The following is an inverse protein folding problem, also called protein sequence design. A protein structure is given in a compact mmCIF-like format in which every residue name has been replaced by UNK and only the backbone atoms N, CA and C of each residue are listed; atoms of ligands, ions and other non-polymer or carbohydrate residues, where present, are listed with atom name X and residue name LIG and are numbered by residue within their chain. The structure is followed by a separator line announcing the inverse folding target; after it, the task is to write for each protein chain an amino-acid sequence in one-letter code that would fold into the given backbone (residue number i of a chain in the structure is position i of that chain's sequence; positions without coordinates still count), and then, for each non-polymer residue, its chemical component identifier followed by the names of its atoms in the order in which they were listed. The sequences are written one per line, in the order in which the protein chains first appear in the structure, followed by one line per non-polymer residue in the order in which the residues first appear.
data_IF_835377852232
#
_entry.id   IF_835377852232
#
_cell.length_a   1.000
_cell.length_b   1.000
_cell.length_c   1.000
_cell.angle_alpha   90.00
_cell.angle_beta   90.00
_cell.angle_gamma   90.00
#
_symmetry.space_group_name_H-M   'P 1'
#
loop_
_entity.id
_entity.type
_entity.pdbx_description
1 polymer ?
#
# COMPACT_ATOMS: atom_id res chain seq x y z
N UNK A 1 -20.56 -2.62 2.20
CA UNK A 1 -20.11 -1.40 1.77
C UNK A 1 -20.32 -2.03 0.15
N UNK A 2 -21.74 -1.06 -0.39
CA UNK A 2 -22.95 -1.31 -2.01
C UNK A 2 -22.48 -0.49 -3.15
N UNK A 3 -21.53 0.28 -2.39
CA UNK A 3 -20.93 2.12 -3.42
C UNK A 3 -19.28 2.21 -3.73
N UNK A 4 -18.67 1.28 -3.47
CA UNK A 4 -17.57 1.39 -3.45
C UNK A 4 -16.69 0.89 -4.36
N UNK A 5 -15.20 1.34 -4.73
CA UNK A 5 -14.57 0.87 -5.52
C UNK A 5 -13.34 0.04 -5.10
N UNK A 6 -12.34 -1.41 -5.92
CA UNK A 6 -11.22 -1.71 -5.05
C UNK A 6 -9.97 -0.80 -5.58
N UNK A 7 -9.49 -0.89 -4.92
CA UNK A 7 -8.03 -0.31 -5.33
C UNK A 7 -7.27 -1.10 -6.38
N UNK A 8 -7.49 -2.31 -6.77
CA UNK A 8 -7.03 -3.27 -7.57
C UNK A 8 -7.15 -2.42 -9.39
N UNK A 9 -8.23 -2.07 -9.17
CA UNK A 9 -8.68 -1.56 -10.70
C UNK A 9 -7.99 -0.45 -10.88
N UNK A 10 -6.97 0.20 -10.39
CA UNK A 10 -5.89 1.49 -10.14
C UNK A 10 -5.22 1.27 -11.45
N UNK A 11 -4.78 0.05 -11.36
CA UNK A 11 -3.97 -0.39 -12.64
C UNK A 11 -4.67 0.09 -14.36
N UNK A 12 -5.65 -0.71 -14.53
CA UNK A 12 -6.60 -0.32 -15.55
C UNK A 12 -7.09 1.22 -15.86
N UNK A 13 -7.24 1.69 -14.40
CA UNK A 13 -8.12 3.28 -14.75
C UNK A 13 -6.56 4.03 -15.16
N UNK A 14 -5.71 3.68 -14.21
CA UNK A 14 -4.35 5.20 -14.52
C UNK A 14 -3.27 4.69 -15.99
N UNK A 15 -4.00 3.91 -16.39
CA UNK A 15 -3.39 3.46 -18.35
C UNK A 15 -4.55 3.94 -18.87
N UNK A 16 -5.86 3.89 -18.69
CA UNK A 16 -6.53 4.73 -19.52
C UNK A 16 -6.92 6.10 -19.16
N UNK A 17 -6.94 6.79 -18.36
CA UNK A 17 -6.68 7.97 -17.44
C UNK A 17 -5.79 8.41 -16.30
N UNK A 18 -4.69 8.66 -16.64
CA UNK A 18 -3.48 8.74 -15.41
C UNK A 18 -4.30 9.44 -14.62
N UNK A 19 -4.15 9.46 -13.31
CA UNK A 19 -4.39 10.49 -12.34
C UNK A 19 -3.68 11.81 -12.21
N UNK A 20 -3.56 12.90 -11.61
CA UNK A 20 -2.73 13.68 -11.14
C UNK A 20 -1.78 13.70 -10.48
N UNK A 21 -0.67 14.05 -10.39
CA UNK A 21 0.59 13.66 -9.75
C UNK A 21 0.04 13.61 -8.45
N UNK A 22 -0.50 14.96 -7.85
CA UNK A 22 -0.70 15.16 -6.22
C UNK A 22 -1.96 14.05 -6.01
N UNK A 23 -3.10 13.44 -7.11
CA UNK A 23 -3.59 12.59 -6.76
C UNK A 23 -3.35 11.39 -6.22
N UNK A 24 -2.02 10.55 -7.12
CA UNK A 24 -1.35 10.00 -6.41
C UNK A 24 -0.79 10.17 -6.01
N UNK A 25 0.08 11.05 -5.66
CA UNK A 25 1.23 11.65 -4.27
C UNK A 25 0.54 11.06 -3.33
N UNK A 26 -0.81 11.40 -3.18
CA UNK A 26 -2.10 11.59 -2.04
C UNK A 26 -1.87 10.22 -1.75
N UNK A 27 -2.67 9.56 -2.57
CA UNK A 27 -2.45 7.90 -2.52
C UNK A 27 -1.84 6.98 -2.11
N UNK A 28 -0.82 7.19 -2.18
CA UNK A 28 0.36 6.16 -2.31
C UNK A 28 0.44 6.93 -0.49
N UNK A 29 0.84 8.24 -0.28
CA UNK A 29 0.71 8.65 1.38
C UNK A 29 0.09 8.10 2.36
N UNK A 30 -1.18 8.21 2.11
CA UNK A 30 -2.20 7.42 2.39
C UNK A 30 -2.44 5.84 2.74
N UNK A 31 -2.04 5.33 2.20
CA UNK A 31 -2.02 3.90 2.02
C UNK A 31 -0.45 3.46 2.98
N UNK A 32 0.48 4.18 2.66
CA UNK A 32 1.83 3.80 3.53
C UNK A 32 1.52 4.70 4.88
N UNK A 33 0.44 5.48 5.16
CA UNK A 33 0.26 5.93 6.49
C UNK A 33 -0.74 4.63 7.25
N UNK A 34 -1.80 4.33 6.45
CA UNK A 34 -2.65 3.39 7.11
C UNK A 34 -1.78 1.47 7.11
N UNK A 35 -0.65 1.51 6.30
CA UNK A 35 -0.02 0.22 6.46
C UNK A 35 1.52 0.39 7.72
N UNK A 36 1.58 1.98 7.90
CA UNK A 36 2.31 2.02 8.96
C UNK A 36 1.81 1.77 10.28
N UNK A 37 1.06 2.68 10.53
CA UNK A 37 -0.33 2.84 11.32
C UNK A 37 -0.73 1.04 11.98
N UNK A 38 -1.08 0.69 11.26
CA UNK A 38 -1.77 -0.81 11.67
C UNK A 38 -0.25 -1.41 11.89
N UNK A 39 0.64 -1.53 11.64
CA UNK A 39 2.20 -2.07 12.09
C UNK A 39 2.52 -2.04 13.35
N UNK A 40 2.36 -0.50 13.54
CA UNK A 40 2.93 0.05 14.83
C UNK A 40 2.11 0.04 15.82
N UNK A 41 0.96 -0.09 15.23
CA UNK A 41 -0.25 -0.63 16.44
C UNK A 41 -0.30 -1.71 16.88
N UNK A 42 0.62 -2.46 16.37
CA UNK A 42 1.02 -3.78 16.41
C UNK A 42 -0.21 -5.17 15.52
N UNK A 43 -0.53 -4.89 14.68
CA UNK A 43 -1.78 -5.51 14.04
C UNK A 43 -1.12 -5.45 12.44
N UNK A 44 -1.29 -6.73 11.89
CA UNK A 44 -1.26 -7.22 10.96
C UNK A 44 -2.11 -8.18 10.25
N UNK A 45 -1.97 -7.72 8.62
CA UNK A 45 -3.44 -7.98 8.53
C UNK A 45 -3.23 -9.52 7.12
N UNK A 46 -2.10 -10.04 7.10
CA UNK A 46 -2.07 -11.47 6.29
C UNK A 46 -2.18 -11.56 4.90
N UNK A 47 -3.55 -10.85 4.38
CA UNK A 47 -3.86 -10.87 3.28
C UNK A 47 -4.04 -9.32 2.27
N UNK A 48 -2.99 -8.36 2.92
CA UNK A 48 -2.87 -7.37 2.53
C UNK A 48 -2.56 -6.73 1.02
N UNK A 49 -4.04 -6.88 -0.10
CA UNK A 49 -3.26 -6.51 -1.25
C UNK A 49 -4.03 -5.38 -1.61
N UNK A 50 -3.78 -4.61 -2.41
CA UNK A 50 -4.71 -3.32 -2.83
C UNK A 50 -6.45 -4.01 -3.08
N UNK A 51 -6.79 -5.00 -3.47
CA UNK A 51 -8.04 -5.42 -3.77
C UNK A 51 -9.04 -5.32 -2.44
N UNK A 52 -8.18 -5.25 -1.13
CA UNK A 52 -8.64 -5.24 0.08
C UNK A 52 -8.94 -3.46 0.36
N UNK A 53 -8.24 -2.80 -0.23
CA UNK A 53 -9.03 -1.03 0.04
C UNK A 53 -9.58 -0.76 -0.86
N UNK A 54 -10.72 -0.04 -0.04
CA UNK A 54 -11.84 0.48 -0.38
C UNK A 54 -12.28 1.85 -0.70
N UNK A 55 -11.87 2.31 -2.18
CA UNK A 55 -12.58 3.93 -2.42
C UNK A 55 -14.20 4.45 -2.08
N UNK A 56 -14.66 5.23 -1.84
CA UNK A 56 -15.90 5.75 -2.66
C UNK A 56 -15.87 5.45 -3.92
N UNK A 57 -17.08 5.39 -4.80
CA UNK A 57 -17.36 4.97 -6.25
C UNK A 57 -16.69 6.02 -6.87
N UNK A 58 -17.25 7.18 -6.63
CA UNK A 58 -17.18 8.75 -7.28
C UNK A 58 -15.39 8.80 -7.49
N UNK A 59 -14.51 8.11 -6.90
CA UNK A 59 -12.80 8.40 -7.22
C UNK A 59 -12.93 7.22 -8.99
N UNK A 60 -13.68 6.63 -9.17
CA UNK A 60 -13.84 5.74 -10.44
C UNK A 60 -14.11 6.96 -11.63
N UNK A 61 -14.70 7.83 -11.31
CA UNK A 61 -15.21 8.48 -12.34
C UNK A 61 -13.87 9.69 -12.36
N UNK A 62 -13.33 10.23 -11.56
CA UNK A 62 -12.60 10.86 -11.12
C UNK A 62 -10.77 11.14 -11.58
N UNK A 63 -10.88 9.51 -10.84
CA UNK A 63 -9.06 9.61 -10.14
C UNK A 63 -8.57 10.60 -9.37
N UNK A 64 -9.22 11.48 -9.04
CA UNK A 64 -8.82 12.46 -8.32
C UNK A 64 -9.30 12.09 -6.39
N UNK A 65 -7.99 11.89 -5.77
CA UNK A 65 -7.90 11.46 -4.78
C UNK A 65 -7.74 12.81 -3.55
N UNK A 66 -8.36 12.73 -2.69
CA UNK A 66 -8.23 14.44 -1.97
C UNK A 66 -7.90 13.19 -0.44
N UNK A 67 -6.82 14.21 0.80
CA UNK A 67 -6.22 13.15 1.79
C UNK A 67 -7.25 12.99 2.79
N UNK A 68 -8.48 13.50 2.26
CA UNK A 68 -9.67 13.36 3.56
C UNK A 68 -10.52 12.88 2.89
N UNK A 69 -10.58 12.12 1.98
CA UNK A 69 -11.74 10.61 1.24
C UNK A 69 -11.17 9.29 2.31
N UNK A 70 -12.30 8.87 2.73
CA UNK A 70 -11.80 7.27 3.64
C UNK A 70 -11.29 6.62 2.40
N UNK A 71 -10.79 5.50 2.92
CA UNK A 71 -10.21 4.58 2.47
C UNK A 71 -10.42 3.34 3.30
N UNK A 72 -11.10 2.42 3.12
CA UNK A 72 -11.82 1.24 3.84
C UNK A 72 -10.93 0.17 3.61
N UNK A 73 -10.05 -0.75 4.76
CA UNK A 73 -9.34 -1.78 4.99
C UNK A 73 -10.77 -3.02 5.08
N UNK A 74 -10.55 -3.82 4.09
CA UNK A 74 -11.57 -4.86 4.62
C UNK A 74 -10.74 -6.43 4.49
N UNK A 75 -11.73 -7.34 4.90
CA UNK A 75 -11.06 -8.77 5.04
C UNK A 75 -10.23 -9.15 6.32
N UNK A 76 -10.43 -8.37 7.40
CA UNK A 76 -9.67 -8.71 8.40
C UNK A 76 -9.78 -9.61 9.64
N UNK A 77 -10.37 -11.01 8.80
CA UNK A 77 -10.82 -11.88 9.25
C UNK A 77 -9.80 -12.76 9.48
N UNK A 78 -8.13 -12.73 9.11
CA UNK A 78 -7.20 -13.28 9.16
C UNK A 78 -6.27 -12.27 10.04
N UNK A 79 -6.49 -11.16 10.66
CA UNK A 79 -5.95 -10.07 10.94
C UNK A 79 -5.16 -10.46 11.96
N UNK A 80 -4.02 -10.55 12.75
CA UNK A 80 -3.55 -10.70 13.70
C UNK A 80 -3.09 -9.46 14.74
N UNK A 81 -3.28 -8.97 16.29
CA UNK A 81 -3.00 -7.73 17.08
C UNK A 81 -1.71 -8.23 18.26
N UNK A 82 -0.91 -7.97 18.49
CA UNK A 82 0.47 -7.95 19.52
C UNK A 82 0.85 -6.65 19.63
N UNK A 83 1.60 -6.97 20.70
CA UNK A 83 2.70 -6.08 21.54
C UNK A 83 3.42 -5.04 19.98
N UNK A 84 4.02 -5.80 19.31
CA UNK A 84 4.74 -5.67 18.20
C UNK A 84 4.81 -6.48 17.22
N UNK A 85 4.37 -6.18 16.04
CA UNK A 85 4.42 -6.90 14.45
C UNK A 85 5.80 -7.95 14.17
N UNK A 86 6.05 -8.61 13.90
CA UNK A 86 7.39 -9.62 13.82
C UNK A 86 7.23 -9.09 12.20
N UNK A 87 9.02 -8.87 11.81
CA UNK A 87 9.41 -8.71 10.89
C UNK A 87 9.06 -9.52 9.89
N UNK A 88 8.76 -10.78 9.68
CA UNK A 88 8.31 -11.47 9.21
C UNK A 88 6.50 -11.36 8.37
N UNK A 89 5.88 -10.56 9.50
CA UNK A 89 4.30 -10.30 8.87
C UNK A 89 4.64 -9.27 8.13
N UNK A 90 5.70 -8.16 8.65
CA UNK A 90 5.97 -6.81 8.07
C UNK A 90 6.42 -7.06 6.60
N UNK A 91 7.07 -8.10 6.10
CA UNK A 91 7.52 -8.46 4.77
C UNK A 91 6.28 -9.01 3.73
N UNK A 92 5.46 -9.79 5.36
CA UNK A 92 4.78 -10.77 4.41
C UNK A 92 3.20 -9.85 3.31
N UNK A 93 2.92 -8.79 4.71
CA UNK A 93 1.67 -7.67 4.06
C UNK A 93 2.43 -7.12 3.25
N UNK A 94 3.63 -6.10 3.10
CA UNK A 94 4.20 -5.19 2.45
C UNK A 94 4.83 -5.64 1.00
N UNK A 95 5.08 -6.76 1.53
CA UNK A 95 5.08 -8.10 0.02
C UNK A 95 3.96 -7.93 -1.16
N UNK A 96 2.74 -8.57 -0.51
CA UNK A 96 1.65 -9.17 -0.69
C UNK A 96 1.33 -7.62 -1.29
N UNK A 97 1.19 -6.53 -0.46
CA UNK A 97 0.69 -5.03 -1.38
C UNK A 97 1.23 -4.75 -2.74
N UNK A 98 3.01 -4.47 -2.63
CA UNK A 98 3.27 -4.20 -3.35
C UNK A 98 3.21 -5.40 -4.57
N UNK A 99 3.17 -6.82 -4.33
CA UNK A 99 2.77 -7.67 -5.54
C UNK A 99 1.55 -7.17 -6.48
N UNK A 100 0.62 -7.12 -5.28
CA UNK A 100 -0.69 -6.67 -5.86
C UNK A 100 -0.85 -4.91 -6.74
N UNK A 101 0.51 -4.57 -6.61
CA UNK A 101 0.38 -3.14 -7.15
C UNK A 101 0.89 -3.33 -8.53
N UNK A 102 1.44 -4.26 -9.40
CA UNK A 102 2.20 -4.44 -10.40
C UNK A 102 1.35 -3.88 -11.52
N UNK A 103 0.46 -3.87 -12.06
CA UNK A 103 -0.05 -3.31 -12.70
C UNK A 103 -0.64 -1.93 -12.52
N UNK A 104 -0.05 -1.45 -11.72
CA UNK A 104 0.02 0.21 -11.40
C UNK A 104 1.43 0.81 -11.96
N UNK A 105 0.96 1.57 -12.45
CA UNK A 105 2.20 2.29 -13.42
C UNK A 105 2.98 3.25 -12.39
N UNK A 106 3.54 2.95 -11.13
CA UNK A 106 4.16 3.16 -10.06
C UNK A 106 6.11 3.24 -10.25
N UNK A 107 6.52 4.85 -10.31
CA UNK A 107 7.92 4.87 -10.21
C UNK A 107 8.65 4.81 -9.25
N UNK A 108 10.24 4.32 -9.42
CA UNK A 108 10.72 4.51 -7.91
C UNK A 108 10.75 5.37 -7.24
N UNK A 109 10.20 6.58 -7.55
CA UNK A 109 10.04 7.82 -6.88
C UNK A 109 8.69 7.52 -5.89
N UNK A 110 7.55 7.17 -6.53
CA UNK A 110 6.33 6.56 -6.13
C UNK A 110 7.06 5.74 -4.62
N UNK A 111 7.59 4.24 -5.00
CA UNK A 111 8.30 3.74 -3.76
C UNK A 111 8.81 4.44 -2.62
N UNK A 112 9.76 5.20 -3.13
CA UNK A 112 10.24 6.10 -1.92
C UNK A 112 9.42 6.68 -1.47
N UNK A 113 8.82 7.57 -1.71
CA UNK A 113 7.49 7.90 -1.00
C UNK A 113 6.53 7.32 0.21
N UNK A 114 6.30 6.13 -0.21
CA UNK A 114 5.84 4.55 0.35
C UNK A 114 6.38 4.88 1.32
N UNK A 115 8.02 4.78 0.94
CA UNK A 115 8.53 3.89 2.08
C UNK A 115 9.11 5.43 3.32
N UNK A 116 9.37 6.20 2.60
CA UNK A 116 8.92 7.30 3.83
C UNK A 116 8.11 8.20 4.53
N UNK A 117 7.04 7.65 4.02
CA UNK A 117 5.46 7.54 4.82
C UNK A 117 5.33 6.59 5.78
N UNK A 118 5.65 5.24 5.18
CA UNK A 118 5.70 4.32 5.87
C UNK A 118 6.71 4.30 6.89
N UNK A 119 7.58 4.54 6.68
CA UNK A 119 8.38 4.36 8.58
C UNK A 119 8.40 5.83 9.24
N UNK A 120 8.01 6.95 8.50
CA UNK A 120 7.88 8.22 9.43
C UNK A 120 9.34 8.74 9.89
N UNK A 121 10.47 8.45 8.63
CA UNK A 121 11.33 8.95 8.71
C UNK A 121 11.88 9.60 7.52
N UNK A 122 13.03 9.84 7.40
CA UNK A 122 13.67 10.52 6.08
C UNK A 122 14.13 9.77 5.26
N UNK A 123 14.26 9.57 4.02
CA UNK A 123 14.26 8.68 2.78
C UNK A 123 15.48 7.92 3.05
N UNK A 124 16.85 8.63 3.66
CA UNK A 124 18.23 8.37 3.65
C UNK A 124 18.10 7.15 4.98
N UNK A 125 17.95 8.05 6.06
CA UNK A 125 17.39 7.01 7.34
C UNK A 125 16.58 5.38 6.94
N UNK A 126 15.53 5.69 6.44
CA UNK A 126 14.48 4.62 6.04
C UNK A 126 15.02 3.86 5.45
N UNK A 127 16.21 3.76 4.25
CA UNK A 127 16.71 2.94 3.42
C UNK A 127 18.22 2.73 3.99
N UNK A 128 19.01 3.34 5.12
CA UNK A 128 20.14 2.69 5.92
C UNK A 128 19.47 1.74 7.08
N UNK A 129 18.58 2.26 7.71
CA UNK A 129 18.31 1.41 9.02
C UNK A 129 17.40 0.56 8.74
N UNK A 130 16.52 -0.10 7.71
CA UNK A 130 15.52 -0.60 7.16
C UNK A 130 16.05 -1.60 5.99
N UNK A 131 17.43 -1.64 5.16
CA UNK A 131 17.73 -1.45 3.90
C UNK A 131 17.36 -3.51 3.86
N UNK A 132 17.14 -4.06 4.95
CA UNK A 132 17.45 -5.66 5.03
C UNK A 132 15.67 -5.98 4.81
N UNK A 133 14.55 -4.89 4.81
CA UNK A 133 13.43 -5.20 5.62
C UNK A 133 12.95 -5.11 3.99
N UNK A 134 13.14 -4.22 3.49
CA UNK A 134 12.74 -3.79 1.96
C UNK A 134 13.42 -4.56 0.47
N UNK A 135 14.59 -5.03 1.04
CA UNK A 135 15.28 -6.04 0.29
C UNK A 135 14.38 -7.44 0.27
N UNK A 136 13.99 -7.66 1.62
CA UNK A 136 12.90 -8.91 1.59
C UNK A 136 11.63 -8.94 1.13
N UNK A 137 11.02 -7.31 1.34
CA UNK A 137 10.04 -6.91 1.04
C UNK A 137 9.86 -7.04 -1.24
N UNK A 138 10.59 -6.84 -1.60
CA UNK A 138 11.12 -6.79 -3.00
C UNK A 138 11.27 -7.97 -3.39
N UNK A 139 12.10 -8.93 -2.81
CA UNK A 139 12.90 -10.47 -2.83
C UNK A 139 10.66 -11.04 -2.99
N UNK A 140 10.11 -10.82 -1.84
CA UNK A 140 8.75 -11.67 -1.48
C UNK A 140 7.81 -10.53 -2.86
N UNK A 141 7.88 -10.30 -3.53
CA UNK A 141 7.03 -9.46 -4.49
C UNK A 141 7.32 -10.16 -5.89
N UNK A 142 8.87 -10.12 -5.56
CA UNK A 142 8.95 -10.70 -6.98
C UNK A 142 8.85 -12.34 -6.74
N UNK A 143 9.05 -12.79 -5.77
CA UNK A 143 8.60 -14.49 -5.78
C UNK A 143 7.20 -14.56 -5.96
N UNK A 144 6.28 -13.70 -5.73
CA UNK A 144 4.53 -13.92 -5.97
C UNK A 144 4.41 -13.56 -7.03
N UNK A 145 5.25 -13.08 -7.92
CA UNK A 145 5.15 -13.08 -9.42
C UNK A 145 5.57 -13.68 -10.46
N UNK A 146 6.41 -15.18 -9.94
CA UNK A 146 7.06 -15.40 -10.59
C UNK A 146 6.17 -16.97 -10.59
N UNK A 147 4.88 -16.82 -9.47
CA UNK A 147 4.64 -17.96 -9.42
C UNK A 147 3.23 -18.05 -10.23
#
# INVERSE_FOLDING_TARGET
LSDTMSLEELGRQWTQRPPSFRSKQNLIEKLAHIAGTMHREGMNHRDFYLCHFLLDKSFAETNDYQPTMPIYLIDLHRAQIRKRVPKRWQVKDLGSLYFSAYAVPLTQRDLFRFIKTYTGQSLRQALSEHQDLWQQVKQRADTLYAE
#
